data_IF_925207006555
#
_entry.id   IF_925207006555
#
_cell.length_a   1.000
_cell.length_b   1.000
_cell.length_c   1.000
_cell.angle_alpha   90.00
_cell.angle_beta   90.00
_cell.angle_gamma   90.00
#
_symmetry.space_group_name_H-M   'P 1'
#
loop_
_entity.id
_entity.type
_entity.pdbx_description
1 polymer ?
#
# COMPACT_ATOMS: atom_id res chain seq x y z
N UNK A 1 -30.60 8.04 13.05
CA UNK A 1 -29.65 7.42 12.37
C UNK A 1 -28.53 8.12 13.35
N UNK A 2 -27.64 7.07 13.95
CA UNK A 2 -26.34 7.76 15.12
C UNK A 2 -25.23 8.95 14.10
N UNK A 3 -24.62 9.63 15.00
CA UNK A 3 -23.68 10.66 14.38
C UNK A 3 -22.50 9.59 13.76
N UNK A 4 -22.56 8.18 14.68
CA UNK A 4 -21.38 7.63 13.73
C UNK A 4 -21.69 6.85 11.77
N UNK A 5 -22.97 6.34 11.89
CA UNK A 5 -23.42 6.20 10.65
C UNK A 5 -23.00 7.38 9.87
N UNK A 6 -23.24 8.50 10.19
CA UNK A 6 -22.79 9.98 9.17
C UNK A 6 -21.28 9.91 8.80
N UNK A 7 -20.76 10.09 10.09
CA UNK A 7 -19.27 9.79 10.13
C UNK A 7 -18.69 8.59 9.01
N UNK A 8 -19.38 7.89 9.01
CA UNK A 8 -18.65 6.24 8.40
C UNK A 8 -18.56 6.60 6.55
N UNK A 9 -19.67 7.87 6.15
CA UNK A 9 -19.75 8.44 5.11
C UNK A 9 -18.94 9.68 4.40
N UNK A 10 -18.10 9.88 5.17
CA UNK A 10 -17.32 10.94 4.90
C UNK A 10 -16.22 10.54 3.43
N UNK A 11 -16.00 9.76 3.39
CA UNK A 11 -14.95 9.02 2.69
C UNK A 11 -16.01 9.17 1.01
N UNK A 12 -17.40 9.15 1.16
CA UNK A 12 -18.05 9.22 -0.05
C UNK A 12 -18.18 10.81 -0.59
N UNK A 13 -17.76 11.61 0.90
CA UNK A 13 -17.52 12.71 -0.31
C UNK A 13 -16.55 13.45 -0.40
N UNK A 14 -15.28 12.49 0.06
CA UNK A 14 -14.00 12.58 -0.53
C UNK A 14 -13.98 12.57 -1.83
N UNK A 15 -14.67 11.23 -2.19
CA UNK A 15 -14.95 10.37 -3.55
C UNK A 15 -15.68 11.36 -4.24
N UNK A 16 -17.40 11.74 -4.08
CA UNK A 16 -17.86 13.07 -4.45
C UNK A 16 -17.00 13.71 -5.26
N UNK A 17 -16.29 14.93 -4.36
CA UNK A 17 -15.36 15.92 -5.00
C UNK A 17 -14.66 15.67 -5.80
N UNK A 18 -13.56 14.57 -5.99
CA UNK A 18 -12.72 14.29 -6.48
C UNK A 18 -13.12 13.65 -8.13
N UNK A 19 -14.40 12.80 -8.11
CA UNK A 19 -15.06 12.66 -9.29
C UNK A 19 -15.53 13.87 -10.03
N UNK A 20 -16.01 14.66 -9.23
CA UNK A 20 -16.72 15.87 -10.13
C UNK A 20 -15.63 16.60 -10.66
N UNK A 21 -14.53 16.57 -9.87
CA UNK A 21 -13.23 17.34 -9.92
C UNK A 21 -13.16 16.48 -11.73
N UNK A 22 -13.02 15.75 -11.41
CA UNK A 22 -12.47 14.50 -12.91
C UNK A 22 -13.16 14.80 -14.23
N UNK A 23 -14.65 14.79 -13.69
CA UNK A 23 -15.42 15.31 -14.93
C UNK A 23 -15.72 16.59 -15.54
N UNK A 24 -15.30 17.57 -14.73
CA UNK A 24 -15.01 18.80 -15.27
C UNK A 24 -13.62 18.74 -16.16
N UNK A 25 -12.71 18.39 -15.56
CA UNK A 25 -11.26 18.33 -16.22
C UNK A 25 -11.70 17.53 -17.88
N UNK A 26 -12.03 16.53 -17.91
CA UNK A 26 -12.83 16.04 -18.82
C UNK A 26 -13.47 16.73 -20.03
N UNK A 27 -14.53 17.38 -19.29
CA UNK A 27 -15.07 18.28 -20.15
C UNK A 27 -14.19 19.71 -20.65
N UNK A 28 -13.60 20.39 -19.91
CA UNK A 28 -12.58 20.93 -20.70
C UNK A 28 -11.85 20.71 -21.72
N UNK A 29 -10.74 19.14 -21.51
CA UNK A 29 -10.22 18.57 -22.41
C UNK A 29 -11.08 18.57 -23.64
N UNK A 30 -12.43 18.07 -23.55
CA UNK A 30 -13.07 17.80 -24.89
C UNK A 30 -13.54 19.06 -25.47
N UNK A 31 -14.07 20.35 -24.71
CA UNK A 31 -13.96 21.52 -25.29
C UNK A 31 -12.81 22.36 -25.77
N UNK A 32 -11.78 22.13 -25.34
CA UNK A 32 -10.42 22.65 -25.94
C UNK A 32 -10.01 21.90 -27.56
N UNK A 33 -10.30 20.54 -27.38
CA UNK A 33 -10.26 19.66 -28.58
C UNK A 33 -10.97 20.01 -29.74
N UNK A 34 -11.83 20.18 -29.46
CA UNK A 34 -13.17 20.64 -30.15
C UNK A 34 -13.02 22.81 -30.38
N UNK A 35 -12.19 23.53 -29.89
CA UNK A 35 -11.52 24.31 -30.76
C UNK A 35 -12.78 25.14 -29.84
N UNK A 36 -13.62 24.78 -28.85
CA UNK A 36 -14.66 25.83 -28.50
C UNK A 36 -14.21 26.98 -27.31
N UNK A 37 -14.89 28.07 -27.62
CA UNK A 37 -14.90 29.26 -26.76
C UNK A 37 -15.49 28.67 -25.44
N UNK A 38 -16.44 28.14 -24.93
CA UNK A 38 -17.06 27.48 -24.08
C UNK A 38 -15.79 27.33 -23.20
N UNK A 39 -14.80 26.64 -23.63
CA UNK A 39 -13.74 26.23 -22.82
C UNK A 39 -13.79 26.80 -21.54
N UNK A 40 -13.74 28.28 -21.92
CA UNK A 40 -13.55 29.45 -21.20
C UNK A 40 -14.01 29.75 -20.04
N UNK A 41 -15.88 29.46 -20.08
CA UNK A 41 -16.78 29.69 -18.98
C UNK A 41 -17.13 28.59 -18.30
N UNK A 42 -16.52 27.31 -18.86
CA UNK A 42 -16.63 26.14 -18.19
C UNK A 42 -15.26 26.47 -17.36
N UNK A 43 -13.98 27.08 -17.85
CA UNK A 43 -12.63 26.57 -16.90
C UNK A 43 -13.34 27.59 -15.54
N UNK A 44 -13.97 28.63 -15.18
CA UNK A 44 -14.72 29.53 -14.32
C UNK A 44 -14.77 28.48 -13.20
N UNK A 45 -15.33 27.08 -13.25
CA UNK A 45 -15.70 25.94 -12.43
C UNK A 45 -14.26 25.44 -11.65
N UNK A 46 -13.33 26.03 -12.26
CA UNK A 46 -11.70 25.40 -11.82
C UNK A 46 -11.91 25.71 -10.37
N UNK A 47 -11.90 27.06 -9.86
CA UNK A 47 -12.10 27.59 -8.74
C UNK A 47 -12.79 27.17 -7.42
N UNK A 48 -14.40 26.54 -7.99
CA UNK A 48 -15.64 25.94 -7.47
C UNK A 48 -15.01 24.72 -6.89
N UNK A 49 -14.62 24.02 -8.25
CA UNK A 49 -14.49 22.24 -7.99
C UNK A 49 -13.07 22.10 -6.73
N UNK A 50 -12.30 23.56 -7.09
CA UNK A 50 -11.18 23.76 -6.08
C UNK A 50 -11.58 23.73 -4.47
N UNK A 51 -12.83 24.80 -4.33
CA UNK A 51 -13.30 24.73 -3.21
C UNK A 51 -14.14 23.43 -2.65
N UNK A 52 -14.39 23.10 -3.47
CA UNK A 52 -15.00 21.93 -3.14
C UNK A 52 -14.82 20.47 -2.47
N UNK A 53 -13.79 20.34 -3.49
CA UNK A 53 -12.46 19.59 -2.57
C UNK A 53 -11.69 20.01 -1.42
N UNK A 54 -11.31 21.77 -1.07
CA UNK A 54 -11.09 21.58 -0.19
C UNK A 54 -11.95 21.57 1.25
N UNK A 55 -13.36 21.87 0.89
CA UNK A 55 -14.34 21.97 2.05
C UNK A 55 -14.70 20.05 2.16
N UNK A 56 -14.52 19.36 0.92
CA UNK A 56 -15.07 17.76 1.38
C UNK A 56 -13.52 17.00 2.11
N UNK A 57 -12.62 17.42 1.81
CA UNK A 57 -10.83 17.23 2.71
C UNK A 57 -10.88 17.39 3.70
N UNK A 58 -11.04 18.78 4.52
CA UNK A 58 -11.16 19.26 5.21
C UNK A 58 -12.15 18.45 6.18
N UNK A 59 -13.67 18.53 6.07
CA UNK A 59 -14.70 17.81 6.47
C UNK A 59 -13.88 16.33 6.97
N UNK A 60 -13.48 15.73 5.58
CA UNK A 60 -12.89 13.97 5.56
C UNK A 60 -12.28 14.20 7.17
N UNK A 61 -11.28 14.94 7.21
CA UNK A 61 -9.92 14.81 7.66
C UNK A 61 -10.27 15.15 8.94
N UNK A 62 -11.65 15.95 9.68
CA UNK A 62 -12.08 16.57 10.76
C UNK A 62 -12.67 15.04 11.23
N UNK A 63 -13.70 14.37 10.39
CA UNK A 63 -14.35 13.33 10.89
C UNK A 63 -12.63 12.02 10.89
N UNK A 64 -11.96 11.86 10.33
CA UNK A 64 -10.86 11.28 10.71
C UNK A 64 -10.10 11.27 12.15
N UNK A 65 -9.84 12.62 12.32
CA UNK A 65 -9.57 12.74 13.50
C UNK A 65 -10.84 12.61 14.94
N UNK A 66 -11.77 12.70 14.55
CA UNK A 66 -12.86 12.19 15.62
C UNK A 66 -13.06 11.01 15.65
N UNK A 67 -12.98 10.29 14.85
CA UNK A 67 -13.07 8.68 14.42
C UNK A 67 -11.70 8.01 15.31
N UNK A 68 -10.44 8.83 14.87
CA UNK A 68 -9.00 8.05 15.38
C UNK A 68 -9.12 8.56 17.24
N UNK A 69 -9.96 9.72 17.82
CA UNK A 69 -10.37 10.06 19.32
C UNK A 69 -11.00 8.89 19.79
N UNK A 70 -12.57 8.62 18.59
CA UNK A 70 -13.46 7.38 19.46
C UNK A 70 -12.20 6.13 19.60
N UNK A 71 -11.76 5.68 18.16
CA UNK A 71 -10.75 4.55 17.98
C UNK A 71 -9.82 4.13 20.33
N UNK A 72 -9.19 5.64 19.83
CA UNK A 72 -8.32 5.53 20.90
C UNK A 72 -8.89 5.43 22.31
N UNK A 73 -10.07 6.33 22.49
CA UNK A 73 -10.93 5.83 24.20
C UNK A 73 -11.31 4.86 24.26
N UNK A 74 -12.07 3.84 22.66
CA UNK A 74 -12.85 2.52 23.04
C UNK A 74 -11.02 1.30 23.33
N UNK A 75 -10.39 1.25 22.38
CA UNK A 75 -9.18 0.92 22.59
C UNK A 75 -8.32 0.76 24.25
N UNK A 76 -8.46 2.11 24.33
CA UNK A 76 -7.66 2.58 25.46
C UNK A 76 -5.62 2.63 24.94
N UNK A 77 -5.82 2.53 23.95
CA UNK A 77 -4.24 3.08 23.12
C UNK A 77 -4.70 4.28 21.83
N UNK A 78 -3.47 4.42 21.70
CA UNK A 78 -3.47 5.63 20.77
C UNK A 78 -3.59 4.98 19.36
N UNK A 79 -4.50 5.56 18.68
CA UNK A 79 -4.90 5.21 17.42
C UNK A 79 -4.85 6.32 16.01
N UNK A 80 -3.68 6.37 16.07
CA UNK A 80 -2.67 7.63 14.99
C UNK A 80 -3.03 6.96 13.66
N UNK A 81 -3.24 5.91 13.22
CA UNK A 81 -2.74 5.53 11.78
C UNK A 81 -3.84 6.16 10.70
N UNK A 82 -5.21 6.62 11.37
CA UNK A 82 -6.02 7.91 10.23
C UNK A 82 -5.59 9.17 10.09
N UNK A 83 -4.53 9.70 11.25
CA UNK A 83 -4.27 11.21 11.49
C UNK A 83 -2.69 11.15 10.29
N UNK A 84 -2.08 9.89 10.50
CA UNK A 84 -0.69 10.28 9.88
C UNK A 84 -0.16 10.58 8.25
N UNK A 85 -1.67 10.25 7.55
CA UNK A 85 -1.76 10.65 6.35
C UNK A 85 -1.93 12.41 6.07
N UNK A 86 -2.70 13.13 7.49
CA UNK A 86 -2.63 14.40 7.42
C UNK A 86 -1.58 15.23 6.87
N UNK A 87 -0.91 15.01 7.14
CA UNK A 87 0.63 15.77 6.76
C UNK A 87 0.81 15.80 5.09
N UNK A 88 0.59 14.15 4.55
CA UNK A 88 0.66 13.93 2.77
C UNK A 88 -0.26 14.71 2.43
N UNK A 89 -1.34 15.20 3.02
CA UNK A 89 -2.81 15.53 2.40
C UNK A 89 -2.60 16.79 2.14
N UNK A 90 -1.34 17.91 3.20
CA UNK A 90 -1.13 19.23 3.10
C UNK A 90 -1.11 19.61 1.44
N UNK A 91 -0.22 18.92 0.68
CA UNK A 91 0.06 18.82 -0.78
C UNK A 91 -1.43 19.21 -0.94
N UNK A 92 -2.31 18.53 -1.19
CA UNK A 92 -3.86 18.61 -1.83
C UNK A 92 -4.47 19.78 -1.40
N UNK A 93 -4.34 19.84 0.35
CA UNK A 93 -4.60 21.60 0.80
C UNK A 93 -3.93 22.79 -0.02
N UNK A 94 -2.89 22.82 -0.18
CA UNK A 94 -2.04 24.07 -0.71
C UNK A 94 -2.15 23.86 -2.29
N UNK A 95 -2.51 22.40 -3.30
CA UNK A 95 -2.79 22.79 -4.39
C UNK A 95 -4.82 23.38 -4.60
N UNK A 96 -5.25 22.96 -3.45
CA UNK A 96 -6.84 23.21 -3.47
C UNK A 96 -7.27 24.59 -3.44
N UNK A 97 -6.59 25.15 -2.46
CA UNK A 97 -6.40 26.35 -2.33
C UNK A 97 -5.84 27.31 -3.39
N UNK A 98 -4.40 27.11 -3.77
CA UNK A 98 -3.76 27.97 -4.98
C UNK A 98 -4.93 27.51 -6.04
N UNK A 99 -5.37 26.70 -6.66
CA UNK A 99 -7.00 26.36 -7.28
C UNK A 99 -8.07 27.28 -7.12
N UNK A 100 -7.82 27.54 -6.04
CA UNK A 100 -9.28 28.59 -5.95
C UNK A 100 -8.90 30.33 -6.06
N UNK A 101 -7.73 30.32 -5.99
CA UNK A 101 -6.77 31.79 -5.81
C UNK A 101 -6.51 32.41 -7.09
N UNK A 102 -5.98 31.33 -7.92
CA UNK A 102 -4.61 31.48 -8.92
C UNK A 102 -4.88 30.73 -10.03
N UNK A 103 -6.61 29.56 -10.08
CA UNK A 103 -7.26 28.94 -11.08
C UNK A 103 -7.62 30.02 -12.06
N UNK A 104 -8.26 31.12 -11.45
CA UNK A 104 -9.01 31.54 -12.45
C UNK A 104 -8.25 32.44 -13.75
N UNK A 105 -6.55 32.74 -13.27
CA UNK A 105 -5.71 33.97 -14.24
C UNK A 105 -5.30 32.84 -14.92
N UNK A 106 -4.75 31.46 -14.22
CA UNK A 106 -4.19 30.66 -15.26
C UNK A 106 -5.10 29.74 -16.12
N UNK A 107 -6.68 29.57 -16.12
CA UNK A 107 -7.81 29.42 -16.81
C UNK A 107 -7.77 30.10 -18.22
N UNK A 108 -7.63 31.25 -18.03
CA UNK A 108 -7.98 32.03 -19.35
C UNK A 108 -6.83 32.07 -19.87
N UNK A 109 -5.65 31.90 -20.22
CA UNK A 109 -4.55 31.30 -20.72
C UNK A 109 -4.32 30.18 -21.18
N UNK A 110 -4.40 29.17 -20.43
CA UNK A 110 -4.26 27.49 -20.59
C UNK A 110 -5.13 27.19 -20.20
N UNK A 111 -6.97 26.73 -20.16
CA UNK A 111 -7.59 26.01 -19.26
C UNK A 111 -7.14 24.53 -19.02
N UNK A 112 -6.95 23.71 -20.31
CA UNK A 112 -6.60 22.26 -19.84
C UNK A 112 -5.07 22.15 -18.78
N UNK A 113 -4.15 23.12 -18.95
CA UNK A 113 -3.22 23.27 -18.32
C UNK A 113 -3.65 23.53 -16.75
N UNK A 114 -4.51 24.63 -16.46
CA UNK A 114 -4.80 24.90 -15.59
C UNK A 114 -5.80 23.64 -14.82
N UNK A 115 -6.90 22.87 -15.31
CA UNK A 115 -7.29 21.48 -15.52
C UNK A 115 -6.63 20.58 -14.64
N UNK A 116 -5.45 20.21 -15.31
CA UNK A 116 -3.97 19.11 -14.71
C UNK A 116 -4.11 20.01 -13.97
N UNK A 117 -3.73 21.28 -13.51
CA UNK A 117 -2.82 21.35 -12.29
C UNK A 117 -3.44 21.54 -10.69
N UNK A 118 -5.16 21.80 -11.13
CA UNK A 118 -5.79 21.91 -10.10
C UNK A 118 -7.62 21.56 -9.92
N UNK A 119 -7.42 20.34 -10.84
CA UNK A 119 -8.80 19.64 -10.64
C UNK A 119 -8.40 18.29 -10.65
N UNK A 120 -8.97 16.87 -10.49
CA UNK A 120 -8.28 15.69 -10.72
C UNK A 120 -8.24 15.03 -12.05
N UNK A 121 -6.92 14.63 -12.08
CA UNK A 121 -6.35 14.44 -13.45
C UNK A 121 -6.07 13.19 -13.61
N UNK A 122 -6.29 12.77 -14.39
CA UNK A 122 -6.06 10.92 -14.96
C UNK A 122 -4.37 10.26 -14.52
N UNK A 123 -4.45 9.54 -14.27
CA UNK A 123 -2.61 9.02 -13.33
C UNK A 123 -1.78 8.80 -15.13
N UNK A 124 -0.79 9.04 -14.98
CA UNK A 124 0.29 8.97 -15.94
C UNK A 124 0.65 7.98 -15.38
N UNK A 125 0.81 6.68 -17.09
CA UNK A 125 1.07 5.50 -16.68
C UNK A 125 2.72 5.56 -16.94
N UNK A 126 3.42 6.83 -17.21
CA UNK A 126 4.59 6.65 -17.36
C UNK A 126 5.30 7.13 -16.27
N UNK A 127 4.69 7.62 -14.77
CA UNK A 127 5.06 8.00 -14.18
C UNK A 127 5.77 6.24 -13.19
N UNK A 128 7.18 6.38 -13.31
CA UNK A 128 7.01 5.04 -12.64
C UNK A 128 8.41 5.47 -11.22
N UNK A 129 8.15 4.69 -10.23
CA UNK A 129 9.36 4.91 -9.41
C UNK A 129 10.93 3.69 -9.39
N UNK A 130 10.17 2.61 -10.08
CA UNK A 130 10.75 1.22 -10.12
C UNK A 130 11.20 0.83 -11.76
N UNK A 131 12.75 0.84 -11.81
CA UNK A 131 13.12 0.58 -13.41
C UNK A 131 12.44 -0.75 -13.75
N UNK A 132 12.79 -0.74 -15.09
CA UNK A 132 12.33 -2.16 -15.98
C UNK A 132 13.32 -3.61 -15.10
N UNK A 133 14.35 -3.13 -14.97
CA UNK A 133 15.14 -4.01 -14.10
C UNK A 133 14.99 -4.17 -12.23
N UNK A 134 14.78 -3.21 -11.55
CA UNK A 134 14.01 -3.34 -10.44
C UNK A 134 12.82 -4.07 -10.32
N UNK A 135 11.78 -3.50 -11.68
CA UNK A 135 10.64 -4.78 -11.49
C UNK A 135 10.96 -5.64 -11.93
N UNK A 136 11.59 -6.28 -12.41
CA UNK A 136 11.70 -7.88 -12.85
C UNK A 136 12.38 -8.45 -11.87
N UNK A 137 13.66 -8.10 -11.20
CA UNK A 137 14.16 -8.05 -9.18
C UNK A 137 12.87 -8.51 -9.27
N UNK A 138 11.77 -7.45 -8.06
CA UNK A 138 10.45 -7.64 -7.37
C UNK A 138 9.63 -9.05 -8.02
N UNK A 139 8.93 -9.20 -9.16
CA UNK A 139 8.49 -10.34 -10.03
C UNK A 139 9.48 -11.46 -9.70
N UNK A 140 10.87 -11.87 -9.96
CA UNK A 140 11.34 -12.84 -9.69
C UNK A 140 11.36 -13.68 -8.24
N UNK A 141 11.68 -12.53 -7.33
CA UNK A 141 11.68 -12.52 -6.17
C UNK A 141 10.55 -13.26 -5.84
N UNK A 142 9.45 -12.46 -5.86
CA UNK A 142 7.95 -13.03 -6.04
C UNK A 142 7.66 -14.24 -6.08
N UNK A 143 8.03 -14.78 -6.91
CA UNK A 143 8.35 -16.03 -7.89
C UNK A 143 8.73 -17.06 -7.06
N UNK A 144 9.95 -16.71 -6.56
CA UNK A 144 11.07 -17.62 -6.07
C UNK A 144 10.22 -17.83 -4.47
N UNK A 145 9.38 -16.47 -4.15
CA UNK A 145 9.27 -16.59 -2.52
C UNK A 145 7.82 -17.62 -2.21
N UNK A 146 7.24 -17.39 -3.47
CA UNK A 146 5.88 -18.19 -3.52
C UNK A 146 6.06 -19.63 -3.46
N UNK A 147 6.64 -19.89 -4.26
CA UNK A 147 7.18 -21.28 -4.31
C UNK A 147 8.00 -21.96 -3.02
N UNK A 148 9.17 -21.06 -2.59
CA UNK A 148 9.32 -21.68 -0.91
C UNK A 148 8.25 -21.33 -0.32
N UNK A 149 7.34 -20.53 0.44
CA UNK A 149 6.19 -20.84 0.90
C UNK A 149 5.42 -22.01 0.61
N UNK A 150 4.94 -22.17 -0.42
CA UNK A 150 4.68 -23.42 -0.99
C UNK A 150 4.93 -25.02 -0.37
N UNK A 151 6.58 -25.26 -0.53
CA UNK A 151 7.25 -26.05 -0.38
C UNK A 151 7.70 -26.64 0.89
N UNK A 152 7.46 -25.17 1.98
CA UNK A 152 8.04 -24.86 3.08
C UNK A 152 6.33 -25.11 4.03
N UNK A 153 4.92 -25.00 3.61
CA UNK A 153 4.08 -25.05 4.13
C UNK A 153 3.67 -23.50 4.68
N UNK A 154 4.56 -22.40 4.38
CA UNK A 154 4.69 -20.78 5.04
C UNK A 154 3.53 -20.65 4.39
N UNK A 155 2.30 -20.44 5.69
CA UNK A 155 1.03 -20.16 5.09
C UNK A 155 1.31 -18.43 4.76
N UNK A 156 0.72 -18.01 3.81
CA UNK A 156 1.09 -16.31 3.70
C UNK A 156 0.34 -16.16 2.78
N UNK A 157 -0.04 -14.35 2.39
CA UNK A 157 -0.89 -14.16 2.10
C UNK A 157 -0.34 -12.46 1.37
N UNK A 158 -0.65 -12.23 0.44
CA UNK A 158 -0.15 -10.61 0.19
C UNK A 158 -0.94 -9.70 0.62
N UNK A 159 -0.37 -8.69 0.83
CA UNK A 159 -0.81 -7.65 1.82
C UNK A 159 -1.00 -6.19 1.48
N UNK A 160 -1.56 -5.14 1.97
CA UNK A 160 -0.44 -3.46 1.82
C UNK A 160 -0.68 -2.98 0.02
N UNK A 161 0.09 -2.36 -0.39
CA UNK A 161 0.27 -1.89 -1.88
C UNK A 161 0.17 -3.02 -2.66
N UNK A 162 0.84 -4.33 -2.17
CA UNK A 162 0.95 -5.72 -3.31
C UNK A 162 -0.80 -6.46 -2.88
N UNK A 163 -1.57 -6.38 -2.27
CA UNK A 163 -3.05 -6.99 -2.33
C UNK A 163 -3.45 -5.89 -3.48
N UNK A 164 -3.38 -4.46 -3.35
CA UNK A 164 -4.05 -3.67 -3.85
C UNK A 164 -3.85 -3.31 -5.55
N UNK A 165 -2.31 -4.13 -5.73
CA UNK A 165 -1.56 -4.37 -7.35
C UNK A 165 -2.30 -5.36 -7.83
N UNK A 166 -2.18 -6.68 -7.19
CA UNK A 166 -3.20 -7.76 -7.71
C UNK A 166 -4.79 -7.39 -7.97
N UNK A 167 -5.49 -6.60 -7.60
CA UNK A 167 -6.58 -6.23 -7.76
C UNK A 167 -6.95 -5.36 -8.62
N UNK A 168 -6.06 -4.27 -8.81
CA UNK A 168 -6.09 -2.79 -9.36
C UNK A 168 -5.28 -3.44 -10.61
N UNK A 169 -4.32 -3.80 -10.72
CA UNK A 169 -3.04 -3.36 -11.47
C UNK A 169 -2.94 -4.43 -12.32
N UNK A 170 -3.22 -5.73 -11.50
CA UNK A 170 -2.88 -7.02 -11.86
C UNK A 170 -1.33 -7.19 -11.91
N UNK A 171 -0.15 -7.01 -11.02
CA UNK A 171 0.65 -6.23 -10.65
C UNK A 171 1.23 -5.57 -10.09
N UNK A 172 2.51 -5.53 -9.94
CA UNK A 172 3.49 -4.37 -8.77
C UNK A 172 2.46 -2.61 -9.64
N UNK A 173 2.27 -2.03 -8.70
CA UNK A 173 1.76 -0.25 -9.00
C UNK A 173 3.13 0.01 -9.12
N UNK A 174 2.63 0.80 -10.13
CA UNK A 174 3.75 1.63 -11.29
C UNK A 174 4.63 2.89 -10.48
N UNK A 175 4.08 3.07 -9.14
CA UNK A 175 4.55 4.02 -8.47
C UNK A 175 4.43 3.72 -6.85
N UNK A 176 4.59 2.47 -7.12
CA UNK A 176 5.13 1.21 -5.47
C UNK A 176 6.80 1.74 -5.87
N UNK A 177 7.96 1.12 -4.92
CA UNK A 177 8.84 0.64 -5.01
C UNK A 177 9.15 -0.92 -4.50
N UNK A 178 8.41 -0.96 -3.70
CA UNK A 178 8.69 -2.46 -2.80
C UNK A 178 7.32 -3.73 -3.33
N UNK A 179 6.86 -4.46 -2.45
CA UNK A 179 6.14 -5.44 -2.25
C UNK A 179 6.32 -5.74 -0.83
N UNK A 180 4.39 -6.63 -0.22
CA UNK A 180 4.48 -6.70 0.65
C UNK A 180 3.70 -7.97 0.92
N UNK A 181 4.62 -9.03 1.53
CA UNK A 181 3.57 -10.21 2.17
C UNK A 181 3.33 -10.46 3.90
N UNK A 182 2.28 -10.39 4.31
CA UNK A 182 1.85 -10.91 5.37
C UNK A 182 2.04 -13.08 5.79
N UNK A 183 2.79 -13.30 6.84
CA UNK A 183 2.83 -14.60 7.44
C UNK A 183 1.83 -15.26 8.48
N UNK A 184 1.44 -16.08 8.41
CA UNK A 184 0.33 -16.19 9.50
C UNK A 184 1.09 -16.79 10.78
N UNK A 185 0.55 -16.59 12.09
CA UNK A 185 1.31 -16.33 13.41
C UNK A 185 1.85 -17.90 13.05
N UNK A 186 1.18 -19.30 12.85
CA UNK A 186 1.38 -20.26 13.10
C UNK A 186 2.70 -20.35 11.98
N UNK A 187 2.91 -19.87 11.52
CA UNK A 187 4.37 -20.18 10.41
C UNK A 187 5.10 -18.86 10.30
N UNK A 188 5.59 -18.15 11.55
CA UNK A 188 6.34 -17.28 11.75
C UNK A 188 7.45 -18.11 12.52
N UNK A 189 7.96 -18.91 13.25
CA UNK A 189 8.51 -19.35 13.94
C UNK A 189 9.46 -20.64 13.19
N UNK A 190 8.51 -21.22 12.23
CA UNK A 190 8.90 -21.78 11.57
C UNK A 190 9.95 -21.13 10.31
N UNK A 191 9.47 -20.35 9.73
CA UNK A 191 9.66 -19.19 8.49
C UNK A 191 10.96 -18.91 9.00
N UNK A 192 11.49 -18.17 10.11
CA UNK A 192 12.63 -17.91 11.42
C UNK A 192 13.89 -19.01 11.07
N UNK A 193 12.85 -20.11 11.60
CA UNK A 193 13.94 -21.27 11.81
C UNK A 193 14.92 -20.95 10.78
N UNK A 194 13.72 -21.59 9.34
CA UNK A 194 14.48 -22.14 8.19
C UNK A 194 15.69 -20.42 7.27
N UNK A 195 15.33 -19.54 8.11
CA UNK A 195 15.61 -18.33 7.59
C UNK A 195 17.07 -18.64 8.81
N UNK A 196 17.47 -18.79 9.72
CA UNK A 196 18.39 -18.77 10.69
C UNK A 196 19.29 -20.47 10.22
N UNK A 197 18.75 -20.97 10.07
CA UNK A 197 19.39 -22.56 9.85
C UNK A 197 20.10 -22.00 7.89
N UNK A 198 19.71 -21.46 7.69
CA UNK A 198 20.42 -20.68 6.39
C UNK A 198 19.88 -21.51 4.98
N UNK A 199 18.38 -21.80 5.36
CA UNK A 199 18.09 -22.96 4.25
C UNK A 199 17.13 -22.14 3.57
N UNK A 200 16.66 -21.16 3.97
CA UNK A 200 16.25 -19.77 2.76
C UNK A 200 17.31 -19.56 1.64
N UNK A 201 17.71 -18.76 2.14
CA UNK A 201 18.98 -18.27 1.39
C UNK A 201 19.77 -19.36 0.43
N UNK A 202 20.34 -20.87 1.33
CA UNK A 202 20.59 -21.78 0.20
C UNK A 202 19.55 -22.26 -1.45
N UNK A 203 18.10 -21.82 -0.80
CA UNK A 203 17.40 -22.21 -1.65
C UNK A 203 16.93 -21.23 -2.55
N UNK A 204 16.75 -20.05 -2.07
CA UNK A 204 15.79 -18.91 -3.14
C UNK A 204 17.05 -18.63 -3.78
N UNK A 205 18.48 -18.62 -3.35
CA UNK A 205 19.38 -17.40 -3.59
C UNK A 205 19.24 -15.64 -3.16
N UNK A 206 18.21 -15.70 -2.23
CA UNK A 206 18.01 -14.20 -1.75
C UNK A 206 18.48 -14.08 -0.41
N UNK A 207 18.80 -12.93 -0.60
CA UNK A 207 19.61 -12.65 0.68
C UNK A 207 18.01 -11.96 1.96
N UNK A 208 17.96 -11.90 3.15
CA UNK A 208 17.24 -11.70 4.50
C UNK A 208 17.86 -10.60 5.44
N UNK A 209 17.44 -9.54 5.77
CA UNK A 209 17.49 -8.85 6.76
C UNK A 209 16.41 -8.62 7.52
N UNK A 210 16.80 -8.75 8.94
CA UNK A 210 15.50 -8.36 10.21
C UNK A 210 15.58 -7.01 10.34
N UNK A 211 14.21 -6.63 10.46
CA UNK A 211 14.20 -5.11 10.53
C UNK A 211 13.44 -4.80 11.96
N UNK A 212 13.96 -4.38 12.51
CA UNK A 212 13.67 -3.76 14.20
C UNK A 212 12.31 -2.97 14.30
N UNK A 213 12.75 -1.80 13.25
CA UNK A 213 11.59 -1.35 12.95
C UNK A 213 9.85 -1.64 12.79
N UNK A 214 10.26 -2.34 11.44
CA UNK A 214 8.78 -3.32 11.20
C UNK A 214 8.45 -4.44 11.90
N UNK A 215 9.36 -4.86 12.74
CA UNK A 215 9.45 -6.79 13.40
C UNK A 215 9.77 -7.29 12.08
N UNK A 216 9.79 -7.24 10.98
CA UNK A 216 9.65 -8.28 9.55
C UNK A 216 10.91 -8.51 9.06
N UNK A 217 11.08 -8.92 8.16
CA UNK A 217 12.15 -9.32 6.97
C UNK A 217 12.08 -8.37 5.79
N UNK A 218 13.62 -7.89 5.15
CA UNK A 218 13.63 -7.25 4.04
C UNK A 218 14.34 -8.82 3.27
N UNK A 219 13.75 -9.11 2.09
CA UNK A 219 14.34 -9.55 1.00
C UNK A 219 14.72 -8.52 -0.10
N UNK A 220 15.86 -9.29 -0.51
CA UNK A 220 16.55 -8.91 -1.71
C UNK A 220 17.75 -10.04 -2.21
N UNK A 221 17.61 -9.43 -3.55
CA UNK A 221 19.06 -10.28 -4.58
C UNK A 221 20.15 -9.31 -3.49
N UNK A 222 21.93 -10.73 -3.53
CA UNK A 222 23.01 -10.01 -2.99
C UNK A 222 23.33 -8.81 -3.55
N UNK A 223 23.25 -8.98 -5.50
CA UNK A 223 23.98 -7.88 -5.94
C UNK A 223 22.96 -6.74 -6.40
N UNK A 224 21.80 -6.44 -5.35
CA UNK A 224 21.03 -5.52 -5.52
C UNK A 224 21.90 -4.23 -4.66
N UNK A 225 21.80 -2.94 -5.17
CA UNK A 225 22.27 -1.39 -4.46
C UNK A 225 21.70 -1.47 -3.18
N UNK A 226 22.86 -1.15 -2.02
CA UNK A 226 22.42 -1.26 -0.80
C UNK A 226 22.13 0.29 -0.23
N UNK A 227 21.37 0.45 0.72
CA UNK A 227 21.24 2.14 1.41
C UNK A 227 22.78 2.55 1.96
N UNK A 228 22.83 3.94 1.96
CA UNK A 228 23.72 4.71 2.34
C UNK A 228 24.18 4.30 3.52
N UNK A 229 25.30 4.72 4.63
CA UNK A 229 26.13 3.70 5.36
C UNK A 229 25.19 4.75 6.49
N UNK A 230 25.03 4.54 7.69
CA UNK A 230 24.34 4.80 8.92
C UNK A 230 22.94 5.09 8.50
N UNK A 231 22.21 4.71 7.51
CA UNK A 231 21.24 4.83 7.46
C UNK A 231 20.26 3.19 8.09
N UNK A 232 18.90 3.03 8.38
CA UNK A 232 17.60 2.03 8.31
C UNK A 232 17.87 1.56 7.41
N UNK A 233 18.60 1.62 6.26
CA UNK A 233 18.60 1.05 4.29
C UNK A 233 20.07 -0.48 4.51
N UNK A 234 20.94 0.15 4.86
CA UNK A 234 22.68 0.57 5.14
C UNK A 234 22.82 -1.34 4.63
N UNK A 235 21.85 -1.91 5.22
CA UNK A 235 21.90 -3.13 5.06
C UNK A 235 20.98 -4.34 4.20
N UNK A 236 20.18 -3.14 3.49
CA UNK A 236 18.99 -3.76 2.50
C UNK A 236 19.54 -3.27 1.30
N UNK A 237 19.00 -4.44 0.25
CA UNK A 237 19.45 -4.14 -1.48
C UNK A 237 18.14 -3.60 -1.81
N UNK A 238 18.03 -2.89 -2.48
CA UNK A 238 16.87 -2.38 -3.59
C UNK A 238 16.59 -2.82 -4.67
N UNK A 239 15.53 -3.04 -5.33
CA UNK A 239 14.18 -3.41 -4.52
C UNK A 239 14.35 -4.38 -3.96
N UNK A 240 13.30 -4.69 -2.33
CA UNK A 240 13.19 -5.21 -1.65
C UNK A 240 11.66 -6.05 -1.86
N UNK A 241 11.27 -6.58 -0.79
CA UNK A 241 10.12 -7.44 -0.49
C UNK A 241 10.41 -7.73 0.90
N UNK A 242 8.93 -6.66 1.46
CA UNK A 242 8.93 -7.12 3.13
C UNK A 242 7.80 -8.67 2.98
N UNK A 243 8.50 -8.87 4.37
CA UNK A 243 7.98 -10.09 4.93
C UNK A 243 7.42 -9.81 6.10
N UNK A 244 6.35 -9.43 6.51
CA UNK A 244 5.67 -9.14 8.07
C UNK A 244 5.09 -10.33 8.32
N UNK A 245 5.49 -10.79 9.84
CA UNK A 245 5.42 -11.57 10.38
C UNK A 245 3.87 -11.35 11.26
N UNK A 246 3.22 -12.02 11.29
CA UNK A 246 1.44 -12.02 11.44
C UNK A 246 1.44 -12.57 13.18
N UNK A 247 0.88 -11.82 13.59
CA UNK A 247 -0.09 -12.22 15.13
C UNK A 247 -1.30 -12.08 15.49
N UNK A 248 -1.87 -13.29 16.09
CA UNK A 248 -3.38 -12.83 16.54
C UNK A 248 -3.29 -11.67 17.76
N UNK A 249 -4.56 -10.93 17.53
CA UNK A 249 -5.25 -9.62 18.07
C UNK A 249 -6.91 -9.88 18.63
N UNK A 250 -7.11 -9.43 19.48
CA UNK A 250 -8.47 -8.78 19.61
C UNK A 250 -8.88 -7.59 19.45
N UNK A 251 -9.60 -7.18 18.37
CA UNK A 251 -10.53 -6.17 17.98
C UNK A 251 -11.66 -6.11 17.91
N UNK A 252 -12.72 -5.53 19.11
CA UNK A 252 -13.95 -5.87 19.02
C UNK A 252 -14.75 -7.45 19.83
N UNK A 253 -13.76 -7.63 20.10
CA UNK A 253 -14.22 -9.11 20.27
C UNK A 253 -13.78 -10.59 19.40
N UNK A 254 -13.56 -9.67 18.00
CA UNK A 254 -13.06 -10.31 17.02
C UNK A 254 -11.48 -10.82 16.91
N UNK A 255 -11.40 -11.93 16.83
CA UNK A 255 -9.83 -12.55 15.95
C UNK A 255 -9.42 -12.17 15.09
N UNK A 256 -8.19 -10.98 14.95
CA UNK A 256 -7.65 -10.97 13.94
C UNK A 256 -6.13 -10.99 13.61
N UNK A 257 -5.88 -11.24 12.46
CA UNK A 257 -4.29 -11.11 12.13
C UNK A 257 -3.55 -10.16 11.57
N UNK A 258 -3.11 -9.42 12.35
CA UNK A 258 -1.87 -8.10 11.86
C UNK A 258 -0.76 -8.04 11.96
N UNK A 259 0.29 -7.19 12.24
CA UNK A 259 1.62 -7.03 12.27
C UNK A 259 1.83 -7.80 13.36
N UNK A 260 2.64 -8.39 13.66
CA UNK A 260 3.65 -8.77 14.92
C UNK A 260 3.88 -7.58 16.17
N UNK A 261 5.02 -6.58 15.12
CA UNK A 261 5.19 -5.29 15.57
C UNK A 261 4.39 -4.64 15.91
N UNK A 262 3.76 -4.34 17.38
CA UNK A 262 3.02 -2.83 18.00
C UNK A 262 2.64 -1.89 17.04
N UNK A 263 4.02 -1.33 16.70
CA UNK A 263 3.83 0.05 15.83
C UNK A 263 3.34 0.02 14.49
N UNK A 264 3.70 -0.64 14.10
CA UNK A 264 3.20 -1.23 12.05
C UNK A 264 1.27 -1.45 12.53
N UNK A 265 1.08 -1.99 13.39
CA UNK A 265 0.05 -2.26 14.12
C UNK A 265 -0.86 -0.87 13.53
N UNK A 266 -0.75 0.22 15.18
CA UNK A 266 -1.13 0.89 15.50
C UNK A 266 -0.65 2.18 14.45
N UNK A 267 -0.17 1.88 13.19
CA UNK A 267 0.39 2.93 12.09
C UNK A 267 -0.72 2.07 10.96
N UNK A 268 -0.83 0.98 11.07
CA UNK A 268 -2.25 0.51 9.73
C UNK A 268 -3.07 -0.21 10.56
N UNK A 269 -4.16 0.00 11.07
CA UNK A 269 -5.06 0.14 11.58
C UNK A 269 -6.27 -0.80 10.81
N UNK A 270 -6.23 -0.50 9.54
CA UNK A 270 -7.25 -0.64 8.75
C UNK A 270 -6.52 -2.34 8.37
N UNK A 271 -5.55 -2.37 8.39
CA UNK A 271 -4.43 -3.54 7.77
C UNK A 271 -4.31 -4.98 8.68
N UNK A 272 -5.04 -5.69 8.57
CA UNK A 272 -5.61 -6.62 9.34
C UNK A 272 -6.53 -7.81 8.63
N UNK A 273 -6.36 -8.99 8.27
CA UNK A 273 -7.33 -10.78 8.20
C UNK A 273 -7.95 -10.39 9.54
N UNK A 274 -9.34 -10.68 9.08
CA UNK A 274 -10.04 -11.51 9.97
C UNK A 274 -9.62 -13.50 10.03
N UNK A 275 -10.07 -14.20 10.98
CA UNK A 275 -9.90 -15.31 10.85
C UNK A 275 -10.51 -16.08 9.71
N UNK A 276 -11.85 -15.78 9.36
CA UNK A 276 -12.60 -15.94 8.34
C UNK A 276 -12.00 -15.23 6.84
N UNK A 277 -11.44 -14.33 6.47
CA UNK A 277 -10.82 -13.78 5.50
C UNK A 277 -9.64 -14.91 5.41
N UNK A 278 -8.39 -15.01 6.47
CA UNK A 278 -7.20 -15.84 5.84
C UNK A 278 -7.64 -17.18 5.63
N UNK A 279 -8.71 -17.85 6.42
CA UNK A 279 -9.28 -19.05 6.02
C UNK A 279 -9.46 -19.51 4.64
N UNK A 280 -9.64 -18.29 3.71
CA UNK A 280 -9.91 -18.06 2.27
C UNK A 280 -8.52 -17.92 1.86
N UNK A 281 -8.20 -18.90 0.39
CA UNK A 281 -6.86 -18.90 -0.29
C UNK A 281 -7.00 -18.96 -1.52
N UNK A 282 -6.89 -18.20 -2.51
CA UNK A 282 -6.68 -17.76 -3.68
C UNK A 282 -5.61 -17.37 -4.37
N UNK A 283 -5.04 -17.90 -4.96
CA UNK A 283 -4.15 -17.53 -6.44
C UNK A 283 -4.55 -16.24 -7.21
N UNK A 284 -3.82 -14.93 -6.86
CA UNK A 284 -4.06 -13.91 -8.05
C UNK A 284 -3.15 -13.80 -8.80
N UNK A 285 -3.34 -13.48 -9.96
CA UNK A 285 -2.73 -13.18 -10.93
C UNK A 285 -1.54 -11.91 -10.92
N UNK A 286 -0.25 -11.94 -10.94
CA UNK A 286 0.18 -10.61 -10.19
C UNK A 286 1.56 -10.86 -11.26
N UNK A 287 1.42 -9.98 -12.14
CA UNK A 287 2.66 -10.06 -13.28
C UNK A 287 2.73 -11.47 -14.13
N UNK A 288 3.92 -11.36 -14.22
CA UNK A 288 4.31 -13.20 -14.63
C UNK A 288 4.09 -14.01 -13.74
N UNK A 289 3.85 -13.83 -12.50
CA UNK A 289 3.65 -14.53 -11.46
C UNK A 289 2.33 -15.05 -10.83
N UNK A 290 2.08 -15.66 -9.94
CA UNK A 290 1.03 -15.80 -9.03
C UNK A 290 1.43 -15.55 -7.74
N UNK A 291 0.23 -14.74 -6.52
CA UNK A 291 0.21 -14.82 -5.06
C UNK A 291 -0.82 -15.32 -4.61
N UNK A 292 -0.58 -15.72 -3.24
CA UNK A 292 -1.87 -16.29 -2.38
C UNK A 292 -2.67 -15.21 -1.92
N UNK A 293 -3.66 -14.40 -2.00
CA UNK A 293 -4.47 -13.71 -1.72
C UNK A 293 -5.88 -14.52 -0.78
N UNK A 294 -6.49 -13.26 -0.63
CA UNK A 294 -8.06 -13.93 0.49
C UNK A 294 -8.90 -13.82 -0.75
N UNK A 295 -10.32 -14.46 -0.66
CA UNK A 295 -11.41 -14.11 -2.43
C UNK A 295 -11.63 -12.32 -2.36
N UNK A 296 -11.95 -12.16 -3.84
CA UNK A 296 -11.47 -11.25 -4.38
C UNK A 296 -12.74 -10.19 -3.65
N UNK A 297 -13.94 -10.52 -3.72
CA UNK A 297 -14.72 -9.85 -2.54
C UNK A 297 -14.53 -9.14 -1.50
N UNK A 298 -13.81 -10.33 -0.63
CA UNK A 298 -13.50 -9.88 0.49
C UNK A 298 -12.07 -8.88 1.05
N UNK A 299 -11.51 -9.30 -0.43
CA UNK A 299 -10.38 -8.10 -0.85
C UNK A 299 -10.19 -6.99 -0.90
N UNK A 300 -11.36 -6.36 -1.78
CA UNK A 300 -12.04 -5.32 -1.69
C UNK A 300 -12.71 -4.33 -0.17
N UNK A 301 -12.97 -5.67 0.33
CA UNK A 301 -13.81 -4.68 2.01
C UNK A 301 -11.88 -4.66 2.69
N UNK A 302 -11.13 -5.46 2.73
CA UNK A 302 -9.95 -5.70 3.19
C UNK A 302 -8.77 -4.42 2.65
N UNK A 303 -9.48 -3.94 1.25
CA UNK A 303 -8.35 -2.56 1.18
C UNK A 303 -9.29 -1.43 1.39
N UNK A 304 -10.67 -1.36 0.95
CA UNK A 304 -11.47 -0.48 1.83
C UNK A 304 -11.26 -0.46 3.10
N UNK A 305 -10.96 -1.25 4.30
CA UNK A 305 -10.47 -0.76 5.62
C UNK A 305 -9.39 -0.52 5.68
N UNK A 306 -8.42 -0.64 4.52
CA UNK A 306 -6.50 0.23 5.03
C UNK A 306 -6.89 0.96 4.16
N UNK A 307 -6.97 1.05 2.91
CA UNK A 307 -7.51 2.51 2.25
C UNK A 307 -8.19 3.56 1.73
N UNK A 308 -9.30 3.25 2.81
CA UNK A 308 -10.56 3.48 2.06
C UNK A 308 -11.31 3.52 0.94
N UNK A 309 -12.19 3.41 0.39
CA UNK A 309 -13.23 3.40 -0.80
C UNK A 309 -12.64 4.14 -1.88
N UNK A 310 -11.65 4.97 -2.33
CA UNK A 310 -11.11 5.80 -3.00
C UNK A 310 -9.76 4.62 -4.08
N UNK A 311 -9.50 3.81 -2.60
CA UNK A 311 -8.04 3.40 -2.88
C UNK A 311 -8.25 2.49 -5.10
N UNK A 312 -9.18 1.55 -5.11
CA UNK A 312 -9.38 1.49 -5.99
C UNK A 312 -9.53 1.94 -7.62
N UNK A 313 -10.25 3.20 -7.29
CA UNK A 313 -10.67 4.01 -8.13
C UNK A 313 -9.62 5.39 -8.56
N UNK A 314 -8.74 5.27 -7.45
CA UNK A 314 -7.43 6.38 -7.92
C UNK A 314 -6.25 5.77 -7.08
N UNK A 315 -4.96 6.15 -7.95
CA UNK A 315 -3.36 6.57 -7.85
C UNK A 315 -2.86 7.43 -6.75
N UNK A 316 -3.16 6.91 -5.44
CA UNK A 316 -2.27 7.90 -4.21
C UNK A 316 -1.07 8.05 -5.10
N UNK A 317 -0.34 9.16 -5.29
CA UNK A 317 1.38 9.22 -5.43
C UNK A 317 1.69 9.82 -4.21
N UNK A 318 1.93 9.03 -3.39
CA UNK A 318 3.39 9.10 -2.01
C UNK A 318 4.80 9.67 -2.83
N UNK A 319 5.81 10.20 -1.82
CA UNK A 319 7.16 10.52 -1.80
C UNK A 319 7.19 8.45 -1.85
N UNK A 320 8.46 8.57 -2.38
CA UNK A 320 9.25 7.25 -2.76
C UNK A 320 9.74 7.50 -1.23
N UNK A 321 10.20 5.77 -1.06
CA UNK A 321 10.99 5.44 0.54
C UNK A 321 12.17 6.40 0.77
N UNK A 322 12.88 6.65 -0.30
CA UNK A 322 14.04 7.24 -0.51
C UNK A 322 13.91 9.18 0.13
N UNK A 323 12.79 9.47 -0.04
CA UNK A 323 12.50 10.92 -0.08
C UNK A 323 12.39 11.08 1.48
N UNK A 324 10.96 9.99 2.26
CA UNK A 324 11.12 9.81 3.49
C UNK A 324 12.77 9.68 4.14
N UNK A 325 13.31 8.56 3.48
CA UNK A 325 14.61 8.28 4.93
C UNK A 325 16.14 9.17 4.36
N UNK A 326 15.31 10.52 3.35
CA UNK A 326 16.08 11.65 3.08
C UNK A 326 16.00 12.78 4.58
N UNK A 327 14.80 12.49 4.46
CA UNK A 327 13.65 13.69 5.53
C UNK A 327 14.74 13.18 6.45
N UNK A 328 14.43 12.07 6.95
CA UNK A 328 14.68 11.37 8.42
C UNK A 328 16.26 12.00 8.34
N UNK A 329 17.23 11.51 7.71
CA UNK A 329 18.35 11.99 7.86
C UNK A 329 18.86 13.60 7.61
N UNK A 330 17.94 14.48 7.02
CA UNK A 330 18.39 15.87 6.54
C UNK A 330 16.73 16.68 7.40
N UNK A 331 16.34 16.63 8.36
CA UNK A 331 14.90 17.55 8.44
C UNK A 331 15.13 18.73 8.40
N UNK A 332 15.94 19.72 8.24
CA UNK A 332 16.14 20.42 7.95
C UNK A 332 16.47 20.84 6.32
N UNK A 333 16.51 19.85 5.46
CA UNK A 333 16.80 20.24 4.34
C UNK A 333 15.23 19.56 3.08
N UNK A 334 14.14 19.23 4.01
CA UNK A 334 12.81 18.86 3.24
C UNK A 334 12.60 19.31 2.63
N UNK A 335 12.09 20.87 2.44
CA UNK A 335 11.62 21.67 1.41
C UNK A 335 12.44 21.33 0.00
N UNK A 336 14.13 20.73 0.30
CA UNK A 336 14.88 20.75 -1.03
C UNK A 336 14.60 19.27 -1.19
N UNK A 337 14.55 18.46 -0.53
CA UNK A 337 14.16 17.19 -0.83
C UNK A 337 12.67 17.03 -1.56
N UNK A 338 11.93 17.50 -1.13
CA UNK A 338 10.35 17.47 -1.34
C UNK A 338 10.48 17.81 -3.07
N UNK A 339 10.92 19.11 -3.16
CA UNK A 339 11.26 19.54 -3.92
C UNK A 339 11.78 18.89 -5.23
N UNK A 340 12.57 18.16 -5.22
CA UNK A 340 13.28 16.85 -6.21
C UNK A 340 12.25 15.94 -7.15
N UNK A 341 10.74 15.74 -6.18
CA UNK A 341 9.85 14.71 -6.46
C UNK A 341 8.76 15.10 -6.31
N UNK A 342 7.80 14.09 -7.51
CA UNK A 342 6.82 14.65 -8.04
C UNK A 342 5.93 14.66 -6.71
N UNK A 343 5.19 16.07 -6.40
CA UNK A 343 4.45 16.09 -5.51
C UNK A 343 2.78 15.02 -5.39
N UNK A 344 2.86 14.89 -4.33
CA UNK A 344 1.64 13.69 -3.56
C UNK A 344 0.37 14.58 -4.37
N UNK A 345 -0.18 13.31 -4.66
CA UNK A 345 -1.69 13.65 -5.20
C UNK A 345 -2.49 12.41 -5.80
N UNK A 346 -3.47 12.86 -5.40
CA UNK A 346 -4.59 11.70 -5.93
C UNK A 346 -5.07 12.16 -7.54
N UNK A 347 -4.52 11.00 -8.14
CA UNK A 347 -5.35 10.64 -9.74
C UNK A 347 -5.98 9.98 -9.97
N UNK A 348 -6.78 9.78 -11.18
CA UNK A 348 -7.79 9.05 -11.36
C UNK A 348 -7.19 7.84 -11.98
N UNK A 349 -7.57 6.73 -11.42
CA UNK A 349 -7.09 5.26 -11.92
C UNK A 349 -7.82 4.47 -13.14
N UNK A 350 -7.19 4.82 -14.38
CA UNK A 350 -8.33 4.86 -15.55
C UNK A 350 -8.45 3.46 -16.27
N UNK A 351 -7.42 2.52 -15.89
CA UNK A 351 -7.06 1.02 -16.22
C UNK A 351 -6.01 0.62 -16.05
N UNK A 352 -5.97 -0.86 -15.85
CA UNK A 352 -4.82 -2.08 -14.82
C UNK A 352 -3.69 -1.31 -15.95
N UNK A 353 -2.43 -1.02 -15.44
CA UNK A 353 -0.91 -0.60 -15.77
C UNK A 353 0.14 -1.65 -15.50
N UNK A 354 -0.08 -2.88 -15.29
CA UNK A 354 1.14 -3.24 -14.12
C UNK A 354 2.36 -2.90 -14.65
N UNK A 355 3.37 -3.01 -13.61
CA UNK A 355 4.70 -2.83 -14.23
C UNK A 355 5.24 -3.00 -15.24
N UNK A 356 5.70 -2.64 -16.29
CA UNK A 356 6.77 -3.19 -17.23
C UNK A 356 8.10 -3.41 -16.51
N UNK A 357 8.67 -5.02 -16.99
CA UNK A 357 9.68 -5.78 -16.96
C UNK A 357 11.21 -6.20 -17.61
N UNK A 358 11.89 -6.01 -17.31
CA UNK A 358 12.95 -6.94 -18.09
C UNK A 358 13.10 -8.47 -17.92
N UNK A 359 12.44 -8.99 -19.33
CA UNK A 359 12.05 -10.70 -19.03
C UNK A 359 13.10 -10.82 -18.77
N UNK A 360 14.26 -10.79 -19.34
CA UNK A 360 16.16 -11.65 -19.30
C UNK A 360 16.79 -11.35 -18.10
N UNK A 361 16.45 -10.19 -17.43
CA UNK A 361 16.46 -10.17 -15.35
C UNK A 361 15.59 -11.25 -15.05
N UNK A 362 14.64 -10.74 -15.09
CA UNK A 362 13.70 -11.95 -14.47
C UNK A 362 13.91 -13.51 -14.65
N UNK A 363 14.03 -13.75 -15.89
CA UNK A 363 14.57 -15.24 -15.55
C UNK A 363 15.71 -15.43 -15.04
N UNK A 364 16.64 -14.96 -15.34
CA UNK A 364 18.25 -15.07 -15.03
C UNK A 364 18.45 -14.88 -13.18
N UNK A 365 17.52 -13.98 -12.64
CA UNK A 365 17.19 -13.68 -11.40
C UNK A 365 16.19 -15.17 -10.88
N UNK A 366 15.40 -15.59 -11.11
CA UNK A 366 14.48 -16.39 -10.80
C UNK A 366 15.56 -18.13 -10.75
N UNK A 367 16.29 -18.37 -12.01
CA UNK A 367 17.14 -19.27 -12.15
C UNK A 367 18.09 -19.30 -11.16
N UNK A 368 18.37 -18.85 -10.42
CA UNK A 368 19.18 -18.43 -8.79
C UNK A 368 19.12 -19.34 -7.66
N UNK A 369 17.76 -19.59 -8.34
CA UNK A 369 16.84 -20.67 -6.90
C UNK A 369 17.32 -21.82 -7.04
N UNK A 370 17.76 -22.56 -6.03
CA UNK A 370 17.93 -23.97 -6.42
C UNK A 370 16.53 -25.26 -6.02
N UNK A 371 15.48 -24.63 -6.32
CA UNK A 371 14.46 -25.26 -6.00
C UNK A 371 14.37 -26.29 -7.21
N UNK A 372 13.85 -27.10 -6.81
CA UNK A 372 13.56 -28.37 -8.15
C UNK A 372 12.12 -27.97 -8.84
N UNK A 373 12.30 -28.39 -10.43
CA UNK A 373 11.27 -27.38 -10.83
C UNK A 373 9.46 -28.14 -10.83
N UNK A 374 9.80 -28.87 -10.22
CA UNK A 374 8.72 -29.47 -10.07
C UNK A 374 8.20 -29.29 -7.91
N UNK A 375 7.02 -27.92 -7.82
CA UNK A 375 7.09 -28.34 -6.42
C UNK A 375 5.26 -29.18 -6.69
N UNK A 376 5.19 -30.42 -6.09
CA UNK A 376 4.43 -31.11 -6.98
C UNK A 376 3.34 -30.84 -6.40
N UNK A 377 2.48 -31.08 -7.58
CA UNK A 377 0.61 -31.16 -7.79
C UNK A 377 0.27 -31.00 -6.12
N UNK A 378 0.70 -32.04 -5.30
CA UNK A 378 0.64 -32.88 -4.17
C UNK A 378 0.52 -31.72 -3.06
N UNK A 379 1.70 -31.01 -2.94
CA UNK A 379 1.85 -29.51 -2.48
C UNK A 379 1.06 -28.96 -2.19
N UNK A 380 0.55 -28.41 -3.44
CA UNK A 380 -0.87 -27.28 -3.67
C UNK A 380 -1.90 -28.02 -3.20
N UNK A 381 -1.95 -28.95 -3.45
CA UNK A 381 -3.60 -29.73 -2.58
C UNK A 381 -3.48 -30.47 -1.05
N UNK A 382 -1.88 -30.49 -0.92
CA UNK A 382 -2.05 -30.21 0.71
C UNK A 382 -1.52 -29.02 1.89
N UNK A 383 -1.53 -28.15 1.00
CA UNK A 383 -1.73 -26.73 1.40
C UNK A 383 -3.49 -25.97 1.22
N UNK A 384 -4.30 -26.36 0.75
CA UNK A 384 -5.73 -25.86 0.39
C UNK A 384 -6.26 -27.03 1.52
N UNK A 385 -6.10 -28.12 2.16
CA UNK A 385 -6.41 -28.80 3.48
C UNK A 385 -6.24 -28.12 4.67
N UNK A 386 -4.66 -27.63 4.63
CA UNK A 386 -4.37 -26.76 6.26
C UNK A 386 -5.39 -25.87 5.82
N UNK A 387 -5.74 -24.78 5.16
CA UNK A 387 -6.86 -23.71 5.30
C UNK A 387 -8.45 -24.23 5.29
N UNK A 388 -8.75 -25.44 5.80
CA UNK A 388 -10.13 -25.55 6.02
C UNK A 388 -10.03 -26.68 7.37
N UNK A 389 -8.80 -26.57 7.89
CA UNK A 389 -8.99 -27.43 8.93
C UNK A 389 -9.26 -26.49 10.43
N UNK A 390 -10.71 -26.31 10.73
CA UNK A 390 -11.03 -25.52 11.38
C UNK A 390 -10.59 -25.43 12.96
N UNK A 391 -10.19 -24.12 13.08
CA UNK A 391 -9.17 -24.31 14.44
C UNK A 391 -10.39 -24.63 15.62
N UNK A 392 -10.16 -25.66 16.08
CA UNK A 392 -11.12 -25.92 17.10
C UNK A 392 -10.24 -24.49 18.89
N UNK A 393 -11.49 -24.71 18.84
CA UNK A 393 -11.22 -23.08 20.47
C UNK A 393 -10.47 -23.79 21.58
N UNK A 394 -9.29 -23.80 21.16
CA UNK A 394 -8.52 -24.18 22.69
C UNK A 394 -8.57 -23.15 23.41
N UNK A 395 -8.40 -23.09 24.78
CA UNK A 395 -8.23 -22.77 25.72
C UNK A 395 -7.78 -21.14 26.46
N UNK A 396 -8.15 -20.30 26.69
CA UNK A 396 -7.72 -18.96 26.96
C UNK A 396 -6.88 -19.19 27.59
N UNK A 397 -4.86 -18.66 26.36
CA UNK A 397 -3.98 -18.22 26.76
C UNK A 397 -4.15 -17.25 28.10
N UNK A 398 -3.65 -17.41 29.46
CA UNK A 398 -3.71 -16.63 30.39
C UNK A 398 -2.42 -16.00 30.01
N UNK A 399 -2.71 -14.23 29.69
CA UNK A 399 -1.36 -13.33 29.62
C UNK A 399 -0.86 -12.63 31.42
N UNK A 400 0.44 -13.60 31.43
CA UNK A 400 1.48 -13.42 31.86
C UNK A 400 1.75 -12.39 31.69
N UNK A 401 2.62 -11.23 32.58
CA UNK A 401 3.50 -10.46 32.81
C UNK A 401 3.53 -9.11 32.11
N UNK A 402 2.43 -7.87 32.49
CA UNK A 402 3.04 -6.61 32.60
C UNK A 402 3.19 -6.69 33.91
N UNK A 403 4.97 -6.67 34.30
CA UNK A 403 5.43 -6.47 35.56
C UNK A 403 5.81 -4.65 35.58
N UNK A 404 5.16 -3.49 36.26
CA UNK A 404 5.76 -2.59 36.02
C UNK A 404 7.29 -1.95 36.59
N UNK A 405 7.93 -2.31 35.44
CA UNK A 405 9.14 -1.05 35.11
C UNK A 405 9.28 0.56 35.81
N UNK A 406 8.94 0.90 37.08
CA UNK A 406 9.44 2.13 37.23
C UNK A 406 10.74 2.43 37.04
N UNK A 407 10.88 3.25 36.14
CA UNK A 407 11.93 4.06 36.26
C UNK A 407 11.82 5.54 35.61
#
# INVERSE_FOLDING_TARGET
>A
MSILNTLKKYPELELYSKEKGYELYQLILQLEREQSLWVYAVGLGIPVYSALNLLSKMITDVCRIIDTVIQTIVQREYAGGNVQTLLVDAVEYARSFIGMTVGIFLMVYNPAYAAELFLTAPADPNTIYLTSDEGARLYAMADVLHAFFIRHQIDYRISCGTALGALREHGIIRNDDDMDLMIHPDSVEKFKVLCETGVFAKETGIDIVAQEFTGGWQCFYSDSPKGAPNTPLEHTGKPFIDIFPGISRLLCDQTIITYGNANMSLQSKGDYFTADEWATCVEYPFGPTKLFGIEPNVMEDYLYRSYGPSALKYVNRLYPHEAYTAIYQSPLSILSILSQHPSPRALRHMCPSPLDFDQGVYESKRALARMPAEVNQSAKNSYRFMSNAQIAPDDPVISTDVALMQR
#
